data_IF_080425772069
#
_entry.id   IF_080425772069
#
_cell.length_a   1.000
_cell.length_b   1.000
_cell.length_c   1.000
_cell.angle_alpha   90.00
_cell.angle_beta   90.00
_cell.angle_gamma   90.00
#
_symmetry.space_group_name_H-M   'P 1'
#
loop_
_entity.id
_entity.type
_entity.pdbx_description
1 polymer ?
#
# COMPACT_ATOMS: atom_id res chain seq x y z
N UNK A 1 -26.64 -6.84 -17.78
CA UNK A 1 -27.37 -7.18 -16.42
C UNK A 1 -28.54 -6.32 -16.33
N UNK A 2 -29.20 -6.97 -15.38
CA UNK A 2 -30.56 -6.03 -14.84
C UNK A 2 -30.31 -4.82 -14.75
N UNK A 3 -29.66 -4.78 -13.38
CA UNK A 3 -29.52 -3.11 -12.72
C UNK A 3 -30.26 -2.96 -11.80
N UNK A 4 -31.12 -3.82 -11.56
CA UNK A 4 -32.27 -4.04 -10.49
C UNK A 4 -32.43 -5.17 -9.94
N UNK A 5 -33.27 -5.17 -8.69
CA UNK A 5 -33.78 -6.33 -7.90
C UNK A 5 -35.17 -6.36 -7.20
N UNK A 6 -35.71 -7.21 -7.33
CA UNK A 6 -36.83 -7.23 -7.14
C UNK A 6 -37.21 -8.56 -6.30
N UNK A 7 -38.61 -7.89 -5.00
CA UNK A 7 -39.22 -8.82 -4.37
C UNK A 7 -39.83 -8.95 -4.27
N UNK A 8 -40.83 -10.66 -3.74
CA UNK A 8 -42.64 -10.67 -3.78
C UNK A 8 -42.61 -10.54 -2.54
N UNK A 9 -43.71 -9.99 -2.03
CA UNK A 9 -44.05 -10.25 0.12
C UNK A 9 -45.44 -10.20 -0.18
N UNK A 10 -46.59 -10.88 0.60
CA UNK A 10 -47.40 -10.93 1.11
C UNK A 10 -47.81 -10.34 2.22
N UNK A 11 -48.74 -9.17 2.41
CA UNK A 11 -48.58 -8.64 3.48
C UNK A 11 -49.70 -9.77 4.61
N UNK A 12 -49.99 -9.05 6.02
CA UNK A 12 -51.24 -9.89 6.41
C UNK A 12 -52.51 -9.79 6.33
N UNK A 13 -52.76 -8.60 5.17
CA UNK A 13 -53.71 -8.41 4.46
C UNK A 13 -54.18 -9.34 3.63
N UNK A 14 -53.46 -10.07 3.33
CA UNK A 14 -53.46 -11.00 2.00
C UNK A 14 -53.06 -10.26 0.53
N UNK A 15 -52.96 -8.98 0.46
CA UNK A 15 -52.58 -8.25 -0.60
C UNK A 15 -50.94 -8.53 -0.92
N UNK A 16 -50.75 -9.13 -2.43
CA UNK A 16 -49.48 -9.34 -2.89
C UNK A 16 -48.87 -7.93 -3.28
N UNK A 17 -47.54 -7.59 -3.07
CA UNK A 17 -47.03 -6.88 -3.27
C UNK A 17 -45.21 -6.90 -4.01
N UNK A 18 -45.26 -6.64 -5.49
CA UNK A 18 -43.76 -6.65 -6.24
C UNK A 18 -42.91 -5.31 -5.52
N UNK A 19 -41.97 -5.10 -5.26
CA UNK A 19 -41.24 -4.05 -4.60
C UNK A 19 -39.69 -4.26 -5.68
N UNK A 20 -39.35 -3.50 -6.30
CA UNK A 20 -38.22 -3.18 -7.21
C UNK A 20 -37.61 -2.34 -6.52
N UNK A 21 -36.27 -2.20 -6.65
CA UNK A 21 -35.29 -1.54 -6.94
C UNK A 21 -34.01 -1.46 -7.18
N UNK A 22 -33.45 -0.09 -8.13
CA UNK A 22 -32.42 -0.21 -8.63
C UNK A 22 -31.98 1.43 -9.44
N UNK A 23 -31.07 0.96 -10.43
CA UNK A 23 -30.83 1.81 -11.01
C UNK A 23 -32.29 2.75 -11.86
N UNK A 24 -31.96 4.40 -11.43
CA UNK A 24 -33.10 5.01 -12.08
C UNK A 24 -33.23 5.42 -13.60
N UNK A 25 -31.92 4.60 -14.06
CA UNK A 25 -32.83 4.91 -15.86
C UNK A 25 -33.52 3.25 -16.41
N UNK A 26 -33.52 1.92 -15.60
CA UNK A 26 -34.25 0.91 -15.20
C UNK A 26 -35.65 0.80 -14.64
N UNK A 27 -35.54 1.77 -13.59
CA UNK A 27 -36.71 1.53 -12.93
C UNK A 27 -37.89 2.20 -13.54
N UNK A 28 -37.19 3.49 -13.64
CA UNK A 28 -38.48 4.52 -14.33
C UNK A 28 -38.70 4.09 -15.48
N UNK A 29 -37.83 3.01 -16.66
CA UNK A 29 -38.14 2.50 -17.41
C UNK A 29 -39.55 1.55 -17.60
N UNK A 30 -39.86 1.35 -16.38
CA UNK A 30 -40.61 0.28 -16.17
C UNK A 30 -41.76 0.71 -15.31
N UNK A 31 -41.70 2.14 -15.29
CA UNK A 31 -43.04 2.53 -14.26
C UNK A 31 -44.56 2.80 -15.39
N UNK A 32 -45.39 3.25 -15.06
CA UNK A 32 -46.69 3.29 -15.42
C UNK A 32 -47.11 4.44 -15.93
N UNK A 33 -47.80 5.05 -17.20
CA UNK A 33 -47.62 5.89 -17.59
C UNK A 33 -49.12 6.66 -17.27
N UNK A 34 -49.27 6.80 -16.19
CA UNK A 34 -50.46 7.58 -15.24
C UNK A 34 -49.93 9.44 -15.29
N UNK A 35 -50.90 10.06 -15.15
CA UNK A 35 -51.34 11.39 -15.08
C UNK A 35 -50.04 11.85 -13.88
N UNK A 36 -50.87 11.38 -12.97
CA UNK A 36 -50.31 11.30 -10.99
C UNK A 36 -48.80 10.74 -11.24
N UNK A 37 -48.27 9.58 -12.01
CA UNK A 37 -46.99 9.00 -12.42
C UNK A 37 -46.17 10.25 -13.04
N UNK A 38 -46.44 10.80 -13.89
CA UNK A 38 -45.79 11.73 -14.58
C UNK A 38 -45.58 12.95 -14.39
N UNK A 39 -45.72 13.76 -13.12
CA UNK A 39 -45.96 14.36 -12.32
C UNK A 39 -44.44 14.03 -11.17
N UNK A 40 -44.77 12.89 -10.56
CA UNK A 40 -44.10 12.42 -9.34
C UNK A 40 -43.12 11.61 -10.36
N UNK A 41 -42.38 11.39 -11.62
CA UNK A 41 -41.69 11.13 -12.57
C UNK A 41 -40.64 11.98 -12.31
N UNK A 42 -41.19 13.12 -12.51
CA UNK A 42 -40.35 14.56 -13.55
C UNK A 42 -39.58 14.98 -11.91
N UNK A 43 -40.37 15.33 -10.90
CA UNK A 43 -40.06 15.63 -9.84
C UNK A 43 -39.17 14.76 -9.26
N UNK A 44 -39.44 13.36 -9.28
CA UNK A 44 -38.26 12.53 -8.94
C UNK A 44 -36.97 12.07 -9.87
N UNK A 45 -37.00 12.70 -11.30
CA UNK A 45 -35.72 12.82 -12.09
C UNK A 45 -35.04 13.68 -11.18
N UNK A 46 -36.06 14.78 -11.43
CA UNK A 46 -35.38 16.35 -10.38
C UNK A 46 -34.45 16.23 -9.30
N UNK A 47 -34.57 15.21 -8.29
CA UNK A 47 -34.03 15.43 -6.58
C UNK A 47 -33.17 14.29 -7.12
N UNK A 48 -33.37 13.27 -8.12
CA UNK A 48 -32.15 12.36 -8.48
C UNK A 48 -30.70 13.18 -8.86
N UNK A 49 -31.01 14.19 -10.16
CA UNK A 49 -29.94 14.76 -10.82
C UNK A 49 -29.78 15.91 -9.07
N UNK A 50 -30.42 16.53 -8.31
CA UNK A 50 -29.52 17.23 -7.42
C UNK A 50 -29.00 16.09 -6.58
N UNK A 51 -29.21 14.80 -5.73
CA UNK A 51 -28.84 14.01 -4.99
C UNK A 51 -27.10 13.41 -5.89
N UNK A 52 -27.27 13.23 -7.27
CA UNK A 52 -26.20 13.22 -8.16
C UNK A 52 -25.19 14.41 -8.03
N UNK A 53 -25.40 15.49 -7.98
CA UNK A 53 -24.61 16.61 -7.40
C UNK A 53 -23.93 17.03 -6.85
N UNK A 54 -24.90 15.97 -5.57
CA UNK A 54 -23.77 16.04 -3.98
C UNK A 54 -22.69 15.09 -4.38
N UNK A 55 -22.99 13.97 -5.07
CA UNK A 55 -21.92 12.77 -4.86
C UNK A 55 -22.86 11.55 -4.55
N UNK A 56 -24.26 11.89 -4.43
CA UNK A 56 -24.97 10.50 -3.59
C UNK A 56 -25.05 9.61 -4.90
N UNK A 57 -25.22 8.37 -4.06
CA UNK A 57 -25.52 7.14 -4.96
C UNK A 57 -27.02 6.62 -5.14
N UNK A 58 -27.70 6.93 -6.48
CA UNK A 58 -28.98 6.90 -6.41
C UNK A 58 -29.44 6.01 -6.65
N UNK A 59 -30.67 5.18 -5.96
CA UNK A 59 -32.13 4.02 -6.67
C UNK A 59 -33.54 4.51 -6.30
N UNK A 60 -33.82 4.32 -7.62
CA UNK A 60 -35.08 4.19 -7.69
C UNK A 60 -35.51 3.36 -7.34
N UNK A 61 -36.62 3.46 -6.39
CA UNK A 61 -37.79 2.41 -6.19
C UNK A 61 -39.36 2.26 -6.51
N UNK A 62 -40.12 1.00 -7.23
CA UNK A 62 -41.08 1.33 -8.03
C UNK A 62 -41.63 -0.14 -7.02
N UNK A 63 -43.23 -0.26 -7.03
CA UNK A 63 -43.66 -1.14 -6.53
C UNK A 63 -45.13 -1.52 -7.60
N UNK A 64 -45.21 -2.59 -6.97
CA UNK A 64 -46.77 -3.23 -8.59
C UNK A 64 -47.73 -4.04 -7.20
N UNK A 65 -48.54 -3.74 -7.66
CA UNK A 65 -50.04 -4.82 -6.52
C UNK A 65 -50.06 -5.91 -7.38
N UNK A 66 -50.39 -6.72 -6.57
CA UNK A 66 -50.71 -8.40 -7.81
C UNK A 66 -51.81 -9.00 -7.64
N UNK A 67 -52.24 -9.63 -7.72
CA UNK A 67 -53.53 -10.26 -8.14
C UNK A 67 -53.13 -11.38 -7.52
N UNK A 68 -53.68 -12.64 -6.83
CA UNK A 68 -53.34 -13.87 -6.55
C UNK A 68 -52.70 -14.69 -7.88
N UNK A 69 -53.95 -14.31 -9.01
CA UNK A 69 -53.75 -15.01 -10.05
C UNK A 69 -52.45 -14.81 -10.83
N UNK A 70 -52.20 -13.33 -11.07
CA UNK A 70 -50.92 -13.10 -11.74
C UNK A 70 -49.75 -13.55 -11.12
N UNK A 71 -49.80 -13.79 -9.58
CA UNK A 71 -49.03 -14.12 -8.54
C UNK A 71 -48.31 -16.11 -8.85
N UNK A 72 -49.72 -16.50 -9.05
CA UNK A 72 -50.03 -18.26 -9.27
C UNK A 72 -48.94 -18.20 -10.76
N UNK A 73 -49.86 -17.59 -11.53
CA UNK A 73 -49.15 -17.73 -13.21
C UNK A 73 -47.47 -17.49 -13.42
N UNK A 74 -47.15 -15.90 -12.38
CA UNK A 74 -45.75 -16.17 -12.55
C UNK A 74 -44.63 -17.01 -11.53
N UNK A 75 -45.41 -17.25 -10.90
CA UNK A 75 -44.58 -18.86 -9.85
C UNK A 75 -44.00 -19.99 -10.72
N UNK A 76 -45.30 -19.86 -11.61
CA UNK A 76 -45.50 -21.38 -11.90
C UNK A 76 -44.40 -21.16 -13.37
N UNK A 77 -44.21 -20.10 -14.37
CA UNK A 77 -44.01 -19.62 -14.97
C UNK A 77 -42.00 -19.55 -15.00
N UNK A 78 -41.65 -19.30 -13.48
CA UNK A 78 -40.57 -18.53 -13.08
C UNK A 78 -40.10 -19.94 -12.55
N UNK A 79 -40.90 -21.55 -12.53
CA UNK A 79 -40.15 -22.20 -11.67
C UNK A 79 -40.02 -23.49 -12.70
N UNK A 80 -40.71 -22.81 -14.26
CA UNK A 80 -40.06 -23.66 -15.34
C UNK A 80 -38.96 -23.18 -16.01
N UNK A 81 -39.15 -21.68 -16.10
CA UNK A 81 -37.73 -21.39 -16.45
C UNK A 81 -36.37 -21.82 -15.70
N UNK A 82 -36.68 -21.85 -14.17
CA UNK A 82 -35.38 -22.11 -13.55
C UNK A 82 -35.31 -23.71 -13.96
N UNK A 83 -36.25 -24.59 -13.96
CA UNK A 83 -35.75 -26.07 -14.78
C UNK A 83 -35.49 -26.20 -16.02
N UNK A 84 -35.34 -25.15 -16.73
CA UNK A 84 -34.77 -25.71 -18.04
C UNK A 84 -33.62 -25.86 -18.79
N UNK A 85 -32.93 -27.00 -18.98
CA UNK A 85 -31.16 -27.07 -19.01
C UNK A 85 -30.30 -26.25 -20.06
N UNK A 86 -31.15 -25.62 -20.89
CA UNK A 86 -30.43 -24.54 -21.49
C UNK A 86 -31.12 -22.89 -21.82
N UNK A 87 -30.60 -22.40 -22.02
CA UNK A 87 -31.04 -20.63 -22.13
C UNK A 87 -32.06 -20.28 -20.91
N UNK A 88 -31.64 -21.40 -19.40
CA UNK A 88 -31.92 -21.09 -18.43
C UNK A 88 -31.93 -18.97 -18.16
N UNK A 89 -30.96 -19.21 -18.04
CA UNK A 89 -30.91 -17.11 -18.02
C UNK A 89 -31.73 -16.38 -18.36
N UNK A 90 -31.48 -16.91 -19.99
CA UNK A 90 -32.63 -15.63 -21.22
C UNK A 90 -33.66 -16.12 -20.36
N UNK A 91 -34.37 -17.18 -20.59
CA UNK A 91 -36.02 -17.57 -19.72
C UNK A 91 -36.63 -17.14 -18.68
N UNK A 92 -35.58 -16.81 -17.64
CA UNK A 92 -35.79 -16.28 -16.19
C UNK A 92 -36.09 -14.76 -16.35
N UNK A 93 -35.04 -14.29 -17.21
CA UNK A 93 -35.00 -12.92 -17.57
C UNK A 93 -35.99 -12.32 -18.24
N UNK A 94 -36.61 -13.14 -19.17
CA UNK A 94 -37.96 -12.32 -20.05
C UNK A 94 -39.02 -12.84 -19.16
N UNK A 95 -39.61 -13.71 -17.97
CA UNK A 95 -40.25 -14.01 -17.36
C UNK A 95 -40.32 -12.83 -16.24
N UNK A 96 -39.01 -12.38 -15.69
CA UNK A 96 -38.93 -11.52 -14.47
C UNK A 96 -39.13 -9.81 -15.18
N UNK A 97 -38.79 -9.78 -16.45
CA UNK A 97 -38.92 -8.27 -16.78
C UNK A 97 -40.49 -8.34 -17.42
N UNK A 98 -41.19 -9.17 -17.86
CA UNK A 98 -42.53 -8.97 -17.99
C UNK A 98 -43.14 -8.94 -16.90
N UNK A 99 -43.20 -9.41 -15.19
CA UNK A 99 -43.04 -9.05 -13.76
C UNK A 99 -42.92 -7.74 -13.39
N UNK A 100 -41.95 -7.09 -14.01
CA UNK A 100 -41.46 -5.86 -13.38
C UNK A 100 -41.56 -4.88 -14.10
N UNK A 101 -42.98 -5.00 -15.29
CA UNK A 101 -43.90 -3.63 -16.18
C UNK A 101 -44.66 -3.47 -15.24
N UNK A 102 -44.99 -1.74 -15.79
CA UNK A 102 -46.25 -1.11 -14.68
C UNK A 102 -45.95 -1.12 -13.51
N UNK A 103 -44.73 -0.54 -12.83
CA UNK A 103 -44.22 -0.12 -11.68
C UNK A 103 -44.89 1.25 -11.41
N UNK A 104 -45.82 1.23 -10.25
CA UNK A 104 -45.94 2.65 -9.32
C UNK A 104 -44.62 3.28 -8.71
N UNK A 105 -44.05 4.06 -9.16
CA UNK A 105 -42.46 4.84 -8.95
C UNK A 105 -43.37 5.38 -7.15
N UNK A 106 -42.64 5.16 -6.31
CA UNK A 106 -42.66 5.29 -4.83
C UNK A 106 -41.89 6.67 -4.92
N UNK A 107 -40.50 6.68 -5.43
CA UNK A 107 -39.61 7.67 -5.41
C UNK A 107 -37.80 7.04 -5.67
N UNK A 108 -37.41 7.99 -5.12
CA UNK A 108 -35.57 7.54 -4.89
C UNK A 108 -35.11 7.72 -3.52
N UNK A 109 -33.98 6.80 -2.98
CA UNK A 109 -33.04 7.33 -2.70
C UNK A 109 -31.60 7.56 -2.85
N UNK A 110 -31.02 8.41 -2.04
CA UNK A 110 -29.82 9.18 -2.53
C UNK A 110 -28.78 8.42 -1.27
N UNK A 111 -28.05 7.50 -1.13
CA UNK A 111 -26.76 7.12 0.18
C UNK A 111 -25.78 7.71 -0.12
N UNK A 112 -25.18 8.25 0.56
CA UNK A 112 -23.63 8.76 1.02
C UNK A 112 -22.66 7.60 0.87
N UNK A 113 -21.80 7.57 0.12
CA UNK A 113 -20.70 7.27 0.39
C UNK A 113 -19.71 7.37 1.31
N UNK A 114 -19.93 7.06 2.48
CA UNK A 114 -19.09 8.17 3.61
C UNK A 114 -18.02 7.08 3.61
N UNK A 115 -16.26 8.46 3.39
CA UNK A 115 -15.73 7.41 3.30
C UNK A 115 -15.03 7.71 5.26
N UNK A 116 -13.95 6.82 5.42
CA UNK A 116 -13.83 6.31 6.71
C UNK A 116 -12.92 7.33 7.04
N UNK A 117 -12.86 7.83 9.14
CA UNK A 117 -12.39 8.56 9.52
C UNK A 117 -11.42 8.99 9.19
N UNK A 118 -10.25 9.97 8.64
CA UNK A 118 -8.94 10.50 8.90
C UNK A 118 -8.60 9.66 7.24
N UNK A 119 -8.94 9.53 6.46
CA UNK A 119 -8.53 8.94 5.37
C UNK A 119 -8.01 10.11 4.41
N UNK A 120 -8.70 11.32 4.25
CA UNK A 120 -8.01 12.56 3.47
C UNK A 120 -6.60 12.81 3.90
N UNK A 121 -6.31 12.94 5.66
CA UNK A 121 -5.47 13.53 6.50
C UNK A 121 -4.53 12.50 6.22
N UNK A 122 -4.68 11.38 6.33
CA UNK A 122 -3.91 10.05 6.25
C UNK A 122 -3.00 10.20 4.50
N UNK A 123 -3.90 10.09 3.48
CA UNK A 123 -3.07 10.66 1.88
C UNK A 123 -2.27 11.92 1.64
N UNK A 124 -2.86 12.72 2.86
CA UNK A 124 -1.98 14.34 2.56
C UNK A 124 -0.61 13.73 3.12
N UNK A 125 -1.07 13.22 4.32
CA UNK A 125 0.58 13.06 5.09
C UNK A 125 1.17 11.77 4.54
N UNK A 126 1.17 10.87 3.31
CA UNK A 126 1.86 10.25 3.02
C UNK A 126 1.96 10.62 1.39
N UNK A 127 1.52 11.46 0.91
CA UNK A 127 1.99 12.47 -0.20
C UNK A 127 3.44 13.19 0.00
N UNK A 128 2.73 13.81 1.43
CA UNK A 128 4.26 14.98 2.19
C UNK A 128 5.34 14.17 2.30
N UNK A 129 5.06 12.85 2.71
CA UNK A 129 6.52 12.10 2.96
C UNK A 129 6.86 11.26 1.98
N UNK A 130 6.53 11.67 0.85
CA UNK A 130 6.91 11.50 -0.90
C UNK A 130 6.57 10.08 -1.08
N UNK A 131 5.70 9.65 -0.59
CA UNK A 131 4.98 8.26 -0.97
C UNK A 131 3.90 8.46 -1.93
N UNK A 132 4.30 7.90 -2.81
CA UNK A 132 3.25 8.23 -4.24
C UNK A 132 2.02 7.15 -4.26
N UNK A 133 0.78 7.44 -3.63
CA UNK A 133 -0.26 6.48 -3.49
C UNK A 133 -1.12 6.47 -4.84
N UNK A 134 -1.30 5.24 -5.19
CA UNK A 134 -2.46 4.54 -6.32
C UNK A 134 -3.42 4.40 -6.17
N UNK A 135 -4.54 4.52 -6.35
CA UNK A 135 -5.90 4.00 -6.32
C UNK A 135 -6.50 2.93 -7.18
N UNK A 136 -6.58 1.74 -6.71
CA UNK A 136 -7.28 0.42 -7.69
C UNK A 136 -8.49 0.37 -7.27
N UNK A 137 -9.62 0.51 -8.61
CA UNK A 137 -11.16 -0.02 -7.52
C UNK A 137 -11.67 -0.72 -9.06
N UNK A 138 -12.23 -1.75 -8.53
CA UNK A 138 -13.54 -2.36 -9.64
C UNK A 138 -14.50 -1.68 -10.37
N UNK A 139 -14.48 -0.62 -9.40
CA UNK A 139 -15.54 0.68 -9.63
C UNK A 139 -15.90 1.54 -10.83
N UNK A 140 -16.82 1.95 -11.42
CA UNK A 140 -16.92 2.78 -12.43
C UNK A 140 -15.85 4.25 -12.53
N UNK A 141 -16.00 4.47 -13.50
CA UNK A 141 -15.09 5.77 -13.54
C UNK A 141 -15.71 7.13 -12.74
N UNK A 142 -16.80 7.73 -13.20
CA UNK A 142 -17.56 8.01 -12.76
C UNK A 142 -17.18 8.27 -11.06
N UNK A 143 -17.49 7.29 -10.36
CA UNK A 143 -17.64 6.65 -8.94
C UNK A 143 -16.38 7.28 -8.21
N UNK A 144 -15.05 6.52 -9.14
CA UNK A 144 -13.66 6.33 -8.51
C UNK A 144 -13.51 7.41 -9.03
N UNK A 145 -13.72 8.52 -9.54
CA UNK A 145 -12.84 10.32 -9.95
C UNK A 145 -13.58 10.77 -8.42
N UNK A 146 -14.72 10.83 -8.60
CA UNK A 146 -15.80 11.27 -7.22
C UNK A 146 -15.20 10.55 -5.94
N UNK A 147 -14.82 9.78 -5.94
CA UNK A 147 -14.37 9.71 -4.45
C UNK A 147 -12.75 9.65 -4.34
N UNK A 148 -11.99 9.84 -5.42
CA UNK A 148 -10.64 10.85 -5.52
C UNK A 148 -10.61 11.88 -4.97
N UNK A 149 -11.45 12.77 -5.38
CA UNK A 149 -11.93 14.01 -5.17
C UNK A 149 -12.59 14.61 -3.55
N UNK A 150 -12.97 13.44 -3.30
CA UNK A 150 -13.80 13.58 -1.90
C UNK A 150 -12.63 13.10 -1.11
N UNK A 151 -11.80 12.39 -1.22
CA UNK A 151 -11.20 11.62 -0.18
C UNK A 151 -9.43 12.71 -0.71
N UNK A 152 -9.52 13.77 -1.41
CA UNK A 152 -8.16 14.61 -1.57
C UNK A 152 -7.25 14.02 -2.33
N UNK A 153 -7.48 12.87 -2.96
CA UNK A 153 -6.52 12.17 -3.52
C UNK A 153 -6.70 12.83 -4.64
N UNK A 154 -7.62 13.52 -5.70
CA UNK A 154 -7.34 14.60 -6.66
C UNK A 154 -7.78 15.98 -5.95
N UNK A 155 -6.70 17.12 -6.40
CA UNK A 155 -7.17 18.74 -6.15
C UNK A 155 -7.77 18.75 -7.30
N UNK A 156 -8.89 20.58 -6.94
CA UNK A 156 -9.44 21.37 -8.05
C UNK A 156 -8.47 21.61 -8.90
N UNK A 157 -7.15 21.79 -8.49
CA UNK A 157 -6.39 22.49 -9.73
C UNK A 157 -5.59 21.55 -10.23
N UNK A 158 -5.73 20.49 -10.40
CA UNK A 158 -4.83 19.05 -10.91
C UNK A 158 -5.62 18.55 -12.01
N UNK A 159 -5.17 18.85 -13.21
CA UNK A 159 -5.19 18.70 -14.73
C UNK A 159 -5.39 17.03 -14.72
N UNK A 160 -6.66 16.23 -15.12
CA UNK A 160 -6.77 14.90 -15.00
C UNK A 160 -6.57 14.66 -16.80
N UNK A 161 -6.06 13.77 -16.55
CA UNK A 161 -5.42 12.95 -17.72
C UNK A 161 -6.55 11.47 -18.04
N UNK A 162 -7.28 11.35 -19.51
CA UNK A 162 -8.18 10.15 -19.05
C UNK A 162 -7.17 9.36 -20.11
N UNK A 163 -6.99 7.96 -19.73
CA UNK A 163 -6.82 6.98 -20.54
C UNK A 163 -7.93 5.83 -20.59
N UNK A 164 -8.87 5.68 -21.41
CA UNK A 164 -10.02 5.32 -21.57
C UNK A 164 -10.59 5.10 -22.94
N UNK A 165 -10.90 3.53 -23.01
CA UNK A 165 -12.07 3.05 -24.35
C UNK A 165 -10.62 2.78 -25.59
N UNK A 166 -9.90 2.61 -25.35
CA UNK A 166 -8.40 2.21 -26.15
C UNK A 166 -8.93 1.11 -26.60
N UNK A 167 -8.80 0.86 -28.22
CA UNK A 167 -9.27 -0.57 -28.58
C UNK A 167 -8.36 -1.25 -29.27
N UNK A 168 -6.94 -0.31 -29.85
CA UNK A 168 -5.70 -0.68 -30.78
C UNK A 168 -4.80 -0.41 -29.61
N UNK A 169 -3.51 -1.14 -30.12
CA UNK A 169 -2.29 -0.74 -29.78
C UNK A 169 -1.79 0.70 -30.46
N UNK A 170 -2.14 1.14 -31.71
CA UNK A 170 -1.63 2.58 -32.43
C UNK A 170 -2.35 3.82 -31.72
N UNK A 171 -3.92 3.74 -31.11
CA UNK A 171 -4.43 4.24 -30.46
C UNK A 171 -4.11 4.58 -29.01
N UNK A 172 -3.20 3.69 -28.24
CA UNK A 172 -2.98 3.61 -27.41
C UNK A 172 -1.45 4.44 -26.89
N UNK A 173 -0.59 3.67 -28.17
CA UNK A 173 0.49 4.49 -28.47
C UNK A 173 0.31 5.77 -28.74
N UNK A 174 -1.02 6.57 -29.17
CA UNK A 174 -0.62 7.80 -29.59
C UNK A 174 -1.78 8.58 -28.32
N UNK A 175 -2.39 7.97 -27.51
CA UNK A 175 -2.81 8.43 -26.74
C UNK A 175 -1.84 8.97 -25.26
N UNK A 176 -1.04 7.55 -24.97
CA UNK A 176 0.09 7.76 -24.09
C UNK A 176 0.95 8.90 -24.41
N UNK A 177 1.43 9.02 -25.51
CA UNK A 177 1.98 10.60 -26.87
C UNK A 177 1.80 11.38 -26.45
N UNK A 178 0.29 11.61 -26.54
CA UNK A 178 -0.29 12.97 -26.20
C UNK A 178 -0.40 13.27 -24.82
N UNK A 179 -0.37 12.21 -23.64
CA UNK A 179 -0.20 12.24 -22.42
C UNK A 179 0.79 13.27 -21.98
N UNK A 180 1.75 12.50 -22.42
CA UNK A 180 3.50 12.86 -22.39
C UNK A 180 3.91 14.02 -22.53
N UNK A 181 2.85 14.51 -24.16
CA UNK A 181 2.92 16.16 -24.33
C UNK A 181 2.52 17.23 -23.69
N UNK A 182 1.04 16.50 -23.06
CA UNK A 182 0.21 17.40 -21.98
C UNK A 182 0.65 17.45 -20.64
N UNK A 183 1.86 16.91 -20.55
CA UNK A 183 2.44 17.07 -18.89
C UNK A 183 4.10 18.26 -19.13
N UNK A 184 3.53 19.15 -19.26
CA UNK A 184 4.68 20.26 -19.38
C UNK A 184 5.05 20.71 -17.97
N UNK A 185 5.93 21.03 -17.58
CA UNK A 185 6.79 21.18 -16.13
C UNK A 185 6.44 22.03 -15.00
N UNK A 186 5.75 21.96 -13.68
CA UNK A 186 5.05 22.55 -12.42
C UNK A 186 3.73 22.65 -12.62
N UNK A 187 2.70 21.57 -13.26
CA UNK A 187 1.36 21.51 -13.10
C UNK A 187 1.43 19.93 -12.33
N UNK A 188 0.65 20.05 -11.60
CA UNK A 188 0.16 18.87 -11.24
C UNK A 188 -0.97 18.28 -11.78
N UNK A 189 -0.83 16.73 -11.92
CA UNK A 189 -1.41 15.99 -12.91
C UNK A 189 -2.32 15.01 -11.80
N UNK A 190 -3.50 14.12 -12.38
CA UNK A 190 -4.09 13.21 -12.15
C UNK A 190 -4.03 12.13 -13.49
N UNK A 191 -4.04 10.71 -13.18
CA UNK A 191 -4.24 10.37 -14.04
C UNK A 191 -5.40 9.03 -13.58
N UNK A 192 -5.93 8.87 -15.03
CA UNK A 192 -7.64 7.80 -14.81
C UNK A 192 -7.19 6.70 -15.87
N UNK A 193 -7.55 5.83 -15.47
CA UNK A 193 -7.25 4.78 -16.79
C UNK A 193 -8.16 3.58 -16.08
N UNK A 194 -9.09 2.92 -17.29
CA UNK A 194 -9.90 1.80 -17.30
C UNK A 194 -9.27 0.78 -17.53
N UNK A 195 -9.84 -0.36 -16.24
CA UNK A 195 -8.92 -1.85 -17.31
C UNK A 195 -8.82 -2.26 -18.05
N UNK A 196 -9.89 -1.89 -19.03
CA UNK A 196 -9.58 -2.36 -20.25
C UNK A 196 -8.94 -1.76 -21.30
N UNK A 197 -8.23 -0.70 -21.64
CA UNK A 197 -7.41 0.22 -21.97
C UNK A 197 -5.95 -0.75 -21.41
N UNK A 198 -6.24 -0.59 -20.16
CA UNK A 198 -4.42 -1.35 -19.14
C UNK A 198 -4.61 -2.72 -19.92
N UNK A 199 -5.07 -3.55 -20.07
CA UNK A 199 -5.20 -4.79 -20.37
C UNK A 199 -4.30 -4.26 -21.92
N UNK A 200 -4.36 -3.61 -22.58
CA UNK A 200 -3.55 -3.20 -24.14
C UNK A 200 -2.27 -2.61 -23.84
N UNK A 201 -2.04 -1.41 -22.80
CA UNK A 201 -1.06 -1.67 -22.31
C UNK A 201 -0.07 -2.19 -21.32
N UNK A 202 -0.52 -3.18 -21.06
CA UNK A 202 0.30 -4.43 -20.38
C UNK A 202 0.96 -5.17 -21.40
N UNK A 203 1.08 -5.21 -22.91
CA UNK A 203 1.64 -5.51 -23.82
C UNK A 203 2.95 -4.86 -24.06
N UNK A 204 3.36 -4.01 -25.37
CA UNK A 204 4.51 -3.58 -25.68
C UNK A 204 4.76 -2.28 -24.97
N UNK A 205 3.96 -1.58 -24.03
CA UNK A 205 3.77 -0.13 -24.01
C UNK A 205 4.07 0.01 -22.26
N UNK A 206 4.65 -0.98 -21.84
CA UNK A 206 4.55 -0.86 -20.31
C UNK A 206 5.34 0.26 -19.44
N UNK A 207 6.65 0.38 -20.25
CA UNK A 207 7.40 1.54 -20.19
C UNK A 207 6.72 2.72 -20.60
N UNK A 208 6.22 3.32 -21.38
CA UNK A 208 5.50 4.14 -21.50
C UNK A 208 4.78 4.64 -20.97
N UNK A 209 3.79 3.02 -20.33
CA UNK A 209 2.93 3.71 -19.70
C UNK A 209 3.35 4.57 -18.23
N UNK A 210 3.91 3.40 -17.61
CA UNK A 210 5.36 3.79 -16.30
C UNK A 210 5.23 5.04 -16.57
N UNK A 211 6.07 5.57 -17.75
CA UNK A 211 6.35 7.18 -17.79
C UNK A 211 5.84 8.27 -17.14
N UNK A 212 4.81 7.89 -18.13
CA UNK A 212 3.34 8.91 -17.68
C UNK A 212 2.87 8.89 -16.16
N UNK A 213 2.75 7.65 -15.65
CA UNK A 213 2.41 7.64 -14.37
C UNK A 213 3.22 7.93 -13.44
N UNK A 214 4.69 7.80 -13.26
CA UNK A 214 5.69 8.70 -13.02
C UNK A 214 5.56 9.95 -12.89
N UNK A 215 5.14 10.90 -13.70
CA UNK A 215 5.12 12.29 -13.62
C UNK A 215 3.44 12.42 -13.40
N UNK A 216 2.53 11.76 -13.16
CA UNK A 216 1.69 12.04 -12.54
C UNK A 216 1.56 11.85 -10.75
N UNK A 217 1.17 13.10 -10.04
CA UNK A 217 0.96 12.71 -9.09
C UNK A 217 0.16 11.66 -8.44
N UNK A 218 -0.82 11.67 -8.85
CA UNK A 218 -1.99 10.95 -8.23
C UNK A 218 -2.51 9.84 -9.63
N UNK A 219 -3.29 9.10 -9.43
CA UNK A 219 -2.98 7.78 -10.55
C UNK A 219 -4.14 6.87 -9.99
N UNK A 220 -5.52 7.09 -10.76
CA UNK A 220 -6.37 6.15 -10.08
C UNK A 220 -7.04 5.02 -11.70
N UNK A 221 -6.82 3.80 -11.40
CA UNK A 221 -7.29 2.69 -12.11
C UNK A 221 -8.70 2.20 -11.77
N UNK A 222 -9.68 2.20 -12.45
CA UNK A 222 -11.34 1.90 -12.73
C UNK A 222 -11.87 0.17 -13.03
N UNK A 223 -12.71 -0.20 -13.00
CA UNK A 223 -13.06 -1.29 -13.46
C UNK A 223 -12.20 -2.33 -13.22
N UNK A 224 -11.40 -2.70 -12.50
CA UNK A 224 -9.79 -3.39 -12.74
C UNK A 224 -10.47 -4.58 -11.81
N UNK A 225 -9.75 -5.87 -12.39
CA UNK A 225 -10.14 -7.12 -11.86
C UNK A 225 -9.13 -7.81 -11.45
N UNK A 226 -9.30 -8.71 -10.06
CA UNK A 226 -8.08 -8.82 -9.03
C UNK A 226 -6.61 -9.06 -9.48
N UNK A 227 -6.77 -9.69 -10.80
CA UNK A 227 -5.34 -10.26 -11.33
C UNK A 227 -5.14 -8.90 -12.09
N UNK A 228 -5.53 -7.51 -12.93
CA UNK A 228 -5.11 -6.67 -13.29
C UNK A 228 -4.35 -5.99 -12.22
N UNK A 229 -4.74 -5.86 -11.35
CA UNK A 229 -4.47 -4.97 -9.62
C UNK A 229 -3.37 -5.87 -9.56
N UNK A 230 -3.07 -7.07 -9.31
CA UNK A 230 -1.86 -7.77 -9.14
C UNK A 230 -0.41 -7.14 -10.72
N UNK A 231 -1.18 -7.25 -11.63
CA UNK A 231 -0.53 -7.01 -12.80
C UNK A 231 0.22 -5.70 -12.52
N UNK A 232 -0.63 -4.87 -12.13
CA UNK A 232 -0.64 -3.00 -12.33
C UNK A 232 1.11 -2.95 -11.13
N UNK A 233 0.47 -3.80 -9.58
CA UNK A 233 1.63 -3.76 -8.65
C UNK A 233 3.19 -4.24 -9.35
N UNK A 234 2.88 -5.40 -10.05
CA UNK A 234 4.16 -6.45 -10.54
C UNK A 234 4.66 -5.72 -11.61
N UNK A 235 3.97 -4.69 -12.29
CA UNK A 235 4.35 -3.33 -13.56
C UNK A 235 5.54 -2.80 -12.36
N UNK A 236 5.08 -1.59 -11.70
CA UNK A 236 5.66 -0.95 -10.77
C UNK A 236 6.53 -1.28 -9.93
N UNK A 237 6.26 -2.68 -9.42
CA UNK A 237 7.96 -3.31 -9.00
C UNK A 237 8.93 -3.82 -9.70
N UNK A 238 8.76 -4.19 -11.16
CA UNK A 238 9.78 -3.95 -12.12
C UNK A 238 10.15 -3.84 -12.95
N UNK A 239 9.85 -1.65 -12.98
CA UNK A 239 10.03 -0.64 -13.24
C UNK A 239 11.83 -0.85 -13.42
N UNK A 240 12.25 -0.01 -14.15
CA UNK A 240 13.87 0.53 -14.03
C UNK A 240 13.97 1.04 -12.90
N UNK A 241 13.47 1.53 -11.83
CA UNK A 241 13.20 2.51 -10.84
C UNK A 241 13.12 1.03 -9.41
N UNK A 242 12.56 0.23 -9.75
CA UNK A 242 12.45 -0.74 -8.83
C UNK A 242 11.85 -0.49 -7.00
N UNK A 243 10.44 0.70 -7.32
CA UNK A 243 10.30 1.30 -6.23
C UNK A 243 9.99 -0.20 -5.17
N UNK A 244 9.75 0.28 -3.84
CA UNK A 244 9.37 -0.56 -2.53
C UNK A 244 7.84 -0.51 -2.72
N UNK A 245 7.08 -1.32 -3.32
CA UNK A 245 5.70 -1.36 -3.42
C UNK A 245 5.04 -1.81 -1.95
N UNK A 246 3.75 -0.96 -1.70
CA UNK A 246 3.07 -1.54 -0.26
C UNK A 246 1.52 -1.74 -1.14
N UNK A 247 1.11 -3.20 -0.71
CA UNK A 247 -0.21 -2.93 -1.26
C UNK A 247 -1.60 -3.04 -0.15
N UNK A 248 -2.56 -2.05 -0.14
CA UNK A 248 -3.52 -2.07 1.07
C UNK A 248 -4.97 -2.90 0.24
N UNK A 249 -5.35 -3.49 1.09
CA UNK A 249 -7.31 -4.10 0.56
C UNK A 249 -8.04 -4.84 2.40
N UNK A 250 -9.24 -4.83 1.67
CA UNK A 250 -9.88 -5.06 2.39
C UNK A 250 -10.74 -6.55 2.45
N UNK A 251 -10.90 -6.51 0.89
CA UNK A 251 -11.46 -6.99 0.17
C UNK A 251 -11.05 -8.62 -0.22
N UNK A 252 -11.42 -10.29 -0.41
CA UNK A 252 -11.15 -11.32 -1.15
C UNK A 252 -10.67 -10.41 -2.68
N UNK A 253 -10.84 -9.13 -3.26
CA UNK A 253 -10.57 -8.96 -4.48
C UNK A 253 -9.28 -8.29 -4.38
N UNK A 254 -8.69 -8.13 -3.51
CA UNK A 254 -7.30 -7.21 -3.31
C UNK A 254 -6.22 -8.08 -2.92
N UNK A 255 -6.43 -9.73 -2.27
CA UNK A 255 -5.46 -10.84 -1.98
C UNK A 255 -4.35 -10.88 -3.01
N UNK A 256 -4.49 -11.11 -4.12
CA UNK A 256 -3.48 -10.91 -5.56
C UNK A 256 -2.70 -9.67 -5.30
N UNK A 257 -3.20 -8.61 -5.35
CA UNK A 257 -2.69 -7.34 -5.03
C UNK A 257 -1.46 -7.14 -3.23
N UNK A 258 -2.09 -7.65 -2.44
CA UNK A 258 -1.62 -7.62 -1.81
C UNK A 258 -0.26 -8.62 -1.72
N UNK A 259 -0.37 -9.92 -1.85
CA UNK A 259 0.37 -10.84 -2.40
C UNK A 259 1.59 -10.29 -3.22
N UNK A 260 1.49 -9.79 -4.24
CA UNK A 260 2.19 -9.48 -5.07
C UNK A 260 3.05 -8.22 -4.85
N UNK A 261 2.92 -7.63 -3.84
CA UNK A 261 3.37 -6.61 -3.22
C UNK A 261 3.97 -6.94 -2.50
N UNK A 262 5.74 -5.72 -2.01
CA UNK A 262 6.89 -5.97 -0.91
C UNK A 262 6.15 -5.90 0.37
N UNK A 263 5.28 -5.07 0.52
CA UNK A 263 4.50 -5.20 2.14
C UNK A 263 3.21 -5.29 1.73
N UNK A 264 1.87 -6.63 2.17
CA UNK A 264 0.98 -6.67 2.40
C UNK A 264 0.47 -6.00 3.51
N UNK A 265 -0.67 -5.38 3.15
CA UNK A 265 -1.24 -4.62 4.52
C UNK A 265 -2.87 -4.66 4.38
N UNK A 266 -3.05 -5.28 5.68
CA UNK A 266 -4.64 -5.98 5.53
C UNK A 266 -5.47 -5.00 6.27
N UNK A 267 -6.73 -4.43 5.88
CA UNK A 267 -7.60 -3.23 6.50
C UNK A 267 -9.00 -4.73 7.33
N UNK A 268 -9.33 -4.52 8.34
CA UNK A 268 -10.46 -5.27 8.58
C UNK A 268 -11.65 -5.11 7.89
N UNK A 269 -12.19 -5.25 6.67
CA UNK A 269 -13.54 -5.46 6.64
C UNK A 269 -14.55 -5.45 7.19
N UNK A 270 -15.32 -5.29 7.09
CA UNK A 270 -16.84 -5.72 7.20
C UNK A 270 -17.09 -6.87 6.62
N UNK A 271 -16.95 -6.82 5.13
CA UNK A 271 -17.42 -8.27 4.18
C UNK A 271 -16.43 -9.17 4.68
N UNK A 272 -15.17 -9.60 5.25
CA UNK A 272 -14.21 -10.84 5.34
C UNK A 272 -13.08 -10.37 5.63
N UNK A 273 -12.78 -11.61 6.23
CA UNK A 273 -11.02 -11.34 6.96
C UNK A 273 -9.91 -11.73 5.91
N UNK A 274 -10.14 -12.31 4.32
CA UNK A 274 -9.95 -12.62 3.51
C UNK A 274 -8.06 -11.83 3.32
N UNK A 275 -8.27 -10.54 3.34
CA UNK A 275 -7.21 -9.50 2.99
C UNK A 275 -6.17 -9.67 4.00
N UNK A 276 -6.89 -9.73 5.31
CA UNK A 276 -5.93 -9.83 6.69
C UNK A 276 -5.21 -10.59 6.87
N UNK A 277 -6.22 -12.17 6.38
CA UNK A 277 -4.89 -13.79 6.60
C UNK A 277 -3.86 -13.88 5.95
N UNK A 278 -4.07 -12.58 4.51
CA UNK A 278 -2.77 -12.91 3.39
C UNK A 278 -2.06 -11.92 3.48
N UNK A 279 -2.43 -10.72 4.43
CA UNK A 279 -1.40 -9.58 4.86
C UNK A 279 -0.29 -9.61 5.69
N UNK A 280 1.13 -9.23 5.39
CA UNK A 280 1.95 -9.10 6.51
C UNK A 280 1.01 -7.93 8.04
N UNK A 281 0.97 -6.94 7.76
CA UNK A 281 0.30 -6.39 8.54
C UNK A 281 -1.11 -6.34 8.65
N UNK A 282 -1.76 -6.13 9.37
CA UNK A 282 -3.45 -6.04 9.82
C UNK A 282 -3.90 -4.84 10.35
N UNK A 283 -4.69 -4.01 10.41
CA UNK A 283 -5.44 -3.15 11.43
C UNK A 283 -6.25 -3.01 10.64
N UNK A 284 -7.09 -2.23 11.83
CA UNK A 284 -8.64 -1.83 11.99
C UNK A 284 -9.15 -0.90 10.91
N UNK A 285 -8.97 0.32 10.63
CA UNK A 285 -8.75 1.37 10.13
C UNK A 285 -7.79 1.48 9.04
N UNK A 286 -8.22 2.29 8.31
CA UNK A 286 -7.20 3.21 7.10
C UNK A 286 -6.19 4.32 7.47
N UNK A 287 -6.50 4.96 8.85
CA UNK A 287 -6.18 5.97 9.60
C UNK A 287 -4.84 5.68 9.95
N UNK A 288 -5.05 4.72 10.68
CA UNK A 288 -3.63 3.90 11.12
C UNK A 288 -2.42 3.79 10.53
N UNK A 289 -2.46 3.76 9.49
CA UNK A 289 -1.45 3.50 8.11
C UNK A 289 -0.53 4.48 8.03
N UNK A 290 -1.13 6.16 8.58
CA UNK A 290 -0.15 7.37 8.62
C UNK A 290 0.88 6.93 9.80
N UNK A 291 0.20 6.27 11.12
CA UNK A 291 1.32 5.99 12.02
C UNK A 291 1.90 4.56 12.03
N UNK A 292 1.38 3.44 11.16
CA UNK A 292 2.24 2.10 10.90
C UNK A 292 3.73 3.09 9.78
N UNK A 293 3.04 3.48 9.00
CA UNK A 293 4.75 4.21 8.08
C UNK A 293 5.48 4.94 8.47
N UNK A 294 4.62 6.32 8.82
CA UNK A 294 5.56 7.26 9.42
C UNK A 294 6.21 7.06 10.61
N UNK A 295 5.83 6.44 11.63
CA UNK A 295 6.68 6.26 13.10
C UNK A 295 7.45 4.51 13.31
N UNK A 296 6.74 3.75 12.68
CA UNK A 296 7.07 2.41 12.75
C UNK A 296 7.80 1.89 11.75
N UNK A 297 7.06 2.16 10.74
CA UNK A 297 8.43 2.30 9.71
C UNK A 297 9.74 3.37 9.47
N UNK A 298 9.79 4.42 10.39
CA UNK A 298 11.06 5.26 10.25
C UNK A 298 11.73 4.32 10.92
N UNK A 299 10.91 4.39 12.52
CA UNK A 299 12.12 3.67 14.02
C UNK A 299 12.61 2.21 13.00
N UNK A 300 12.17 1.02 12.26
CA UNK A 300 12.39 0.00 12.14
C UNK A 300 13.17 -0.20 10.70
N UNK A 301 13.13 1.51 10.11
CA UNK A 301 14.57 1.64 9.16
C UNK A 301 15.63 1.95 9.89
N UNK A 302 15.26 2.95 10.93
CA UNK A 302 16.97 3.03 11.11
C UNK A 302 17.61 2.20 12.50
N UNK A 303 16.67 1.57 12.86
CA UNK A 303 17.46 0.84 14.15
C UNK A 303 17.71 -0.43 13.29
N UNK A 304 17.40 -1.44 12.42
CA UNK A 304 18.57 -1.90 11.23
C UNK A 304 19.20 -1.38 10.46
N UNK A 305 19.39 -0.26 9.57
CA UNK A 305 20.05 0.68 9.52
C UNK A 305 21.33 0.42 10.48
N UNK A 306 21.37 0.97 11.80
CA UNK A 306 22.53 1.48 12.45
C UNK A 306 22.45 -0.16 12.90
N UNK A 307 22.38 -1.17 12.89
CA UNK A 307 22.08 -2.71 13.40
C UNK A 307 22.77 -3.04 13.12
N UNK A 308 22.72 -3.18 11.40
CA UNK A 308 23.76 -3.41 10.70
C UNK A 308 25.27 -2.77 10.68
N UNK A 309 24.78 -1.71 10.34
CA UNK A 309 26.06 -0.63 9.97
C UNK A 309 27.39 -0.77 11.36
N UNK A 310 26.69 -1.09 12.58
CA UNK A 310 27.13 -1.24 13.68
C UNK A 310 27.80 -2.78 14.17
N UNK A 311 27.21 -3.88 13.43
CA UNK A 311 27.92 -5.03 13.55
C UNK A 311 29.13 -5.20 12.68
N UNK A 312 28.92 -4.47 10.96
CA UNK A 312 29.95 -4.81 10.51
C UNK A 312 31.35 -3.76 11.60
N UNK A 313 31.35 -2.30 11.42
CA UNK A 313 31.55 -1.77 12.02
C UNK A 313 32.81 -2.44 13.53
N UNK A 314 32.05 -3.20 14.36
CA UNK A 314 32.32 -3.98 15.80
C UNK A 314 33.57 -5.17 14.81
N UNK A 315 33.38 -5.84 14.11
CA UNK A 315 33.71 -6.90 13.49
C UNK A 315 35.12 -6.43 12.74
N UNK A 316 34.91 -5.42 12.28
CA UNK A 316 35.94 -4.53 11.90
C UNK A 316 36.99 -4.51 12.70
N UNK A 317 36.73 -3.95 13.67
CA UNK A 317 37.34 -2.86 14.26
C UNK A 317 38.49 -4.16 15.46
N UNK A 318 37.19 -4.86 15.76
CA UNK A 318 38.28 -6.30 16.51
C UNK A 318 39.13 -7.16 15.56
N UNK A 319 38.59 -7.57 14.64
CA UNK A 319 39.65 -7.70 13.58
C UNK A 319 41.06 -7.68 13.02
N UNK A 320 40.78 -6.49 12.33
CA UNK A 320 41.85 -5.36 11.96
C UNK A 320 43.35 -5.48 12.99
N UNK A 321 43.06 -5.73 14.24
CA UNK A 321 44.77 -5.41 14.96
C UNK A 321 45.35 -6.86 15.11
N UNK A 322 44.53 -7.94 14.34
CA UNK A 322 44.87 -9.47 13.81
C UNK A 322 45.99 -9.21 12.66
N UNK A 323 44.99 -8.41 12.20
CA UNK A 323 45.83 -8.39 10.78
C UNK A 323 47.22 -7.17 11.02
N UNK A 324 47.28 -6.10 11.59
CA UNK A 324 48.58 -5.87 12.13
C UNK A 324 49.36 -6.43 12.56
N UNK A 325 49.24 -7.26 13.60
CA UNK A 325 49.83 -8.16 14.46
C UNK A 325 50.57 -9.27 13.72
N UNK A 326 49.85 -9.47 12.42
CA UNK A 326 50.54 -10.60 11.60
C UNK A 326 51.52 -9.82 10.84
N UNK A 327 51.54 -8.98 10.78
CA UNK A 327 52.52 -7.85 9.54
C UNK A 327 54.21 -8.06 10.67
N UNK A 328 53.77 -7.72 12.36
CA UNK A 328 55.01 -8.03 13.02
C UNK A 328 55.82 -9.40 13.72
N UNK A 329 54.62 -10.76 12.83
CA UNK A 329 55.10 -11.97 13.51
C UNK A 329 55.16 -12.85 12.48
N UNK A 330 55.72 -12.26 10.97
CA UNK A 330 56.35 -12.55 9.81
C UNK A 330 54.91 -13.51 8.98
N UNK A 331 53.88 -13.01 9.15
CA UNK A 331 52.59 -13.93 9.31
C UNK A 331 52.52 -15.56 9.40
N UNK A 332 52.93 -15.69 10.24
CA UNK A 332 52.93 -16.93 11.75
C UNK A 332 51.68 -17.40 11.98
N UNK A 333 50.48 -17.01 11.59
CA UNK A 333 49.13 -17.11 11.55
C UNK A 333 49.28 -17.05 13.79
N UNK A 334 50.15 -16.89 14.23
CA UNK A 334 49.96 -16.62 15.59
C UNK A 334 48.67 -15.80 15.81
N UNK A 335 47.92 -16.34 16.88
CA UNK A 335 46.79 -15.50 17.57
C UNK A 335 47.33 -14.22 18.42
N UNK A 336 47.05 -13.09 18.59
CA UNK A 336 46.78 -12.00 19.27
C UNK A 336 45.82 -12.38 20.51
N UNK A 337 44.59 -13.02 20.19
CA UNK A 337 43.72 -13.03 21.31
C UNK A 337 43.43 -14.53 21.50
N UNK A 338 43.36 -14.40 22.99
CA UNK A 338 42.86 -15.73 23.14
C UNK A 338 41.87 -16.48 22.70
N UNK A 339 41.66 -17.57 22.65
CA UNK A 339 40.68 -18.47 21.80
C UNK A 339 39.25 -17.97 22.65
N UNK A 340 39.04 -17.81 23.83
CA UNK A 340 37.76 -17.23 24.73
C UNK A 340 37.64 -16.37 24.54
N UNK A 341 38.37 -15.13 24.16
CA UNK A 341 37.93 -13.57 23.95
C UNK A 341 37.27 -13.81 22.44
N UNK A 342 38.03 -14.43 21.42
CA UNK A 342 37.43 -14.83 20.05
C UNK A 342 35.92 -14.76 20.06
N UNK A 343 35.56 -15.86 20.53
CA UNK A 343 34.44 -16.32 20.80
C UNK A 343 33.49 -15.81 21.62
N UNK A 344 33.92 -15.02 22.60
CA UNK A 344 32.89 -14.36 23.79
C UNK A 344 32.56 -12.94 23.04
N UNK A 345 33.48 -12.69 22.61
CA UNK A 345 33.39 -10.83 21.55
C UNK A 345 32.32 -10.73 21.20
N UNK A 346 31.37 -11.32 19.92
CA UNK A 346 30.07 -11.75 19.69
C UNK A 346 29.38 -11.82 20.38
N UNK A 347 29.42 -13.04 21.47
CA UNK A 347 28.45 -13.51 21.82
C UNK A 347 27.62 -12.61 22.91
N UNK A 348 28.97 -12.34 23.91
CA UNK A 348 28.84 -11.70 25.49
C UNK A 348 28.97 -10.27 26.00
N UNK A 349 30.34 -9.66 24.71
CA UNK A 349 30.78 -8.82 25.49
C UNK A 349 30.09 -7.60 24.92
N UNK A 350 29.83 -7.69 23.06
CA UNK A 350 29.01 -6.67 22.31
C UNK A 350 27.97 -6.61 21.61
N UNK A 351 27.11 -7.92 21.91
CA UNK A 351 26.06 -8.52 21.22
C UNK A 351 24.74 -7.83 22.23
N UNK A 352 24.69 -7.68 23.38
CA UNK A 352 23.52 -6.66 24.18
C UNK A 352 23.49 -5.37 24.01
N UNK A 353 24.39 -4.57 24.27
CA UNK A 353 23.76 -3.20 23.49
C UNK A 353 23.47 -3.05 22.59
N UNK A 354 24.21 -3.61 21.05
CA UNK A 354 23.35 -3.42 20.11
C UNK A 354 22.10 -3.77 19.56
N UNK A 355 21.64 -4.89 20.61
CA UNK A 355 20.16 -5.68 20.72
C UNK A 355 19.14 -4.20 21.42
N UNK A 356 19.33 -3.80 22.39
CA UNK A 356 18.90 -3.03 22.89
C UNK A 356 18.74 -1.51 22.69
N UNK A 357 19.60 -1.49 21.51
CA UNK A 357 19.30 -0.12 20.24
C UNK A 357 19.00 -0.34 19.56
N UNK A 358 18.90 -1.53 19.13
CA UNK A 358 18.12 -2.23 17.38
C UNK A 358 16.09 -2.21 18.29
N UNK A 359 16.37 -2.86 19.25
CA UNK A 359 14.84 -3.00 20.05
C UNK A 359 14.32 -1.57 19.85
N UNK A 360 14.95 -0.89 20.97
CA UNK A 360 14.07 0.27 22.08
C UNK A 360 14.64 1.79 21.44
N UNK A 361 15.02 2.01 20.21
CA UNK A 361 16.15 3.42 19.74
C UNK A 361 14.91 4.07 19.73
N UNK A 362 14.19 4.99 19.70
CA UNK A 362 13.88 6.15 18.71
C UNK A 362 14.67 7.85 19.25
N UNK A 363 14.88 7.40 17.85
CA UNK A 363 15.87 8.73 17.25
C UNK A 363 15.00 10.11 17.17
N UNK A 364 13.47 10.02 17.10
CA UNK A 364 13.01 10.81 16.54
C UNK A 364 11.75 10.24 17.31
N UNK A 365 10.86 11.49 18.19
CA UNK A 365 9.72 11.40 18.72
C UNK A 365 8.42 10.91 18.27
N UNK A 366 7.10 10.14 18.17
CA UNK A 366 5.98 9.85 17.90
C UNK A 366 5.18 10.93 17.15
N UNK A 367 4.94 11.63 17.85
CA UNK A 367 4.12 13.26 18.07
C UNK A 367 5.12 13.93 16.85
N UNK A 368 6.35 14.35 16.69
CA UNK A 368 7.49 14.67 15.87
C UNK A 368 6.88 14.03 14.30
N UNK A 369 7.02 12.99 14.40
CA UNK A 369 6.29 12.19 13.18
C UNK A 369 5.45 12.18 12.59
N UNK A 370 4.88 12.38 13.45
CA UNK A 370 3.47 12.15 12.87
C UNK A 370 2.87 13.93 12.76
N UNK A 371 3.00 14.93 13.19
CA UNK A 371 2.93 15.80 13.17
C UNK A 371 3.82 16.50 11.64
N UNK A 372 5.48 15.85 11.45
CA UNK A 372 5.93 16.44 10.55
C UNK A 372 6.64 15.21 9.76
N UNK A 373 5.34 14.84 8.95
CA UNK A 373 5.76 13.72 7.61
C UNK A 373 6.76 13.78 6.53
N UNK A 374 7.42 15.08 6.32
CA UNK A 374 8.52 15.21 5.50
C UNK A 374 9.79 15.21 5.83
N UNK A 375 9.95 14.03 7.22
CA UNK A 375 11.28 13.97 7.39
C UNK A 375 11.07 12.14 7.39
N UNK A 376 9.88 11.26 6.94
CA UNK A 376 10.35 10.20 6.40
C UNK A 376 10.86 10.30 5.11
N UNK A 377 10.67 11.42 4.19
CA UNK A 377 11.87 11.52 2.85
C UNK A 377 13.12 11.08 2.76
N UNK A 378 13.78 11.49 4.29
CA UNK A 378 14.94 11.31 4.41
C UNK A 378 15.86 9.78 4.35
N UNK A 379 14.48 8.83 4.67
CA UNK A 379 14.61 7.75 4.54
C UNK A 379 14.42 6.67 3.05
N UNK A 380 14.13 7.74 1.83
CA UNK A 380 14.10 7.83 0.51
C UNK A 380 15.31 7.60 -0.01
N UNK A 381 15.28 6.50 -0.75
CA UNK A 381 16.61 5.57 -1.35
C UNK A 381 17.26 4.79 -0.96
N UNK A 382 17.07 3.84 0.44
CA UNK A 382 17.90 3.55 1.45
C UNK A 382 18.99 4.46 1.82
N UNK A 383 18.70 5.65 2.09
CA UNK A 383 19.66 6.39 2.59
C UNK A 383 21.20 6.13 3.58
N UNK A 384 20.54 5.42 4.87
CA UNK A 384 21.17 4.96 5.85
C UNK A 384 21.73 4.13 5.42
N UNK A 385 21.60 2.64 4.84
CA UNK A 385 22.41 1.79 4.55
C UNK A 385 22.81 2.08 2.96
N UNK A 386 23.31 3.63 2.76
CA UNK A 386 23.64 3.54 1.10
C UNK A 386 25.50 2.86 1.22
N UNK A 387 25.74 2.29 0.43
CA UNK A 387 27.67 2.22 0.26
C UNK A 387 28.23 2.94 0.16
N UNK A 388 28.08 4.77 0.81
CA UNK A 388 28.62 5.41 1.18
C UNK A 388 29.14 5.47 2.57
N UNK A 389 27.81 5.61 3.09
CA UNK A 389 27.69 5.50 4.61
C UNK A 389 28.19 4.23 5.32
N UNK A 390 27.99 3.11 4.12
CA UNK A 390 29.01 1.77 4.77
C UNK A 390 30.29 1.74 4.89
N UNK A 391 30.93 2.44 4.09
CA UNK A 391 32.07 2.72 3.88
C UNK A 391 32.58 3.72 4.44
N UNK A 392 32.04 4.60 5.05
CA UNK A 392 32.30 5.75 6.16
C UNK A 392 32.37 4.97 7.16
N UNK A 393 31.29 3.83 7.81
CA UNK A 393 31.37 3.11 9.12
C UNK A 393 32.67 2.71 9.32
N UNK A 394 33.08 1.58 8.17
CA UNK A 394 34.51 0.89 7.90
C UNK A 394 35.34 1.45 8.43
N UNK A 395 35.91 2.73 7.80
CA UNK A 395 37.20 3.97 7.85
C UNK A 395 37.09 4.00 9.34
N UNK A 396 35.81 4.50 9.96
CA UNK A 396 35.53 4.42 11.05
C UNK A 396 36.91 3.79 12.69
N UNK A 397 35.94 1.93 11.78
CA UNK A 397 36.19 0.92 12.36
C UNK A 397 38.06 1.16 12.34
N UNK A 398 38.39 1.03 10.99
CA UNK A 398 39.77 1.24 10.72
C UNK A 398 40.50 2.13 11.57
N UNK A 399 40.09 3.47 11.74
CA UNK A 399 40.46 3.99 12.69
C UNK A 399 40.85 3.93 13.77
N UNK A 400 39.89 3.54 14.77
CA UNK A 400 39.91 3.12 16.46
C UNK A 400 41.10 2.41 16.35
N UNK A 401 40.79 1.45 15.04
CA UNK A 401 41.23 0.18 15.27
C UNK A 401 42.98 0.46 15.14
N UNK A 402 43.57 1.47 14.36
CA UNK A 402 44.60 2.25 14.24
C UNK A 402 44.93 2.52 15.69
N UNK A 403 44.01 3.89 16.20
CA UNK A 403 44.22 3.95 17.40
C UNK A 403 44.74 3.18 18.80
N UNK A 404 43.71 2.05 18.85
CA UNK A 404 43.91 0.91 19.97
C UNK A 404 45.03 0.64 19.74
N UNK A 405 45.53 0.06 18.58
CA UNK A 405 46.46 -0.99 18.72
C UNK A 405 47.79 -0.17 18.49
N UNK A 406 48.11 0.69 17.36
CA UNK A 406 49.21 1.55 17.22
C UNK A 406 49.45 2.29 19.10
N UNK A 407 48.36 2.91 19.64
CA UNK A 407 49.00 3.22 20.66
C UNK A 407 49.04 2.39 21.78
N UNK A 408 48.36 1.39 21.91
CA UNK A 408 49.07 0.52 23.00
C UNK A 408 50.17 -0.10 22.85
N UNK A 409 50.56 -0.63 21.56
CA UNK A 409 51.98 -0.86 20.75
C UNK A 409 53.07 0.10 21.20
N UNK A 410 52.55 1.79 21.29
CA UNK A 410 53.68 2.93 21.66
C UNK A 410 54.02 2.59 23.11
N UNK A 411 52.95 2.69 24.02
CA UNK A 411 52.88 2.30 25.29
C UNK A 411 53.48 1.10 26.18
N UNK A 412 53.43 -0.13 25.07
CA UNK A 412 54.24 -1.24 25.77
C UNK A 412 55.58 -1.81 25.22
N UNK A 413 56.12 -0.69 24.27
CA UNK A 413 57.21 -0.79 23.51
C UNK A 413 57.72 0.20 24.02
N UNK A 414 58.03 1.39 24.96
CA UNK A 414 58.75 2.25 25.97
C UNK A 414 59.18 1.08 26.70
N UNK A 415 60.44 1.27 27.17
CA UNK A 415 61.39 0.01 27.80
C UNK A 415 61.26 0.68 29.25
N UNK A 416 60.54 1.29 29.73
CA UNK A 416 59.89 2.31 30.82
C UNK A 416 58.78 1.46 31.41
N UNK A 417 57.86 1.14 30.62
CA UNK A 417 56.89 0.20 31.00
C UNK A 417 56.98 -0.87 31.49
N UNK A 418 57.38 -0.87 32.76
CA UNK A 418 57.35 -2.02 33.71
C UNK A 418 56.17 -2.10 34.42
N UNK A 419 55.64 -3.64 34.35
CA UNK A 419 54.30 -3.67 35.80
C UNK A 419 55.41 -2.92 36.69
N UNK A 420 54.37 -3.08 37.97
CA UNK A 420 54.45 -2.14 39.17
C UNK A 420 55.54 -3.71 39.99
N UNK A 421 56.07 -4.27 39.59
CA UNK A 421 56.96 -5.59 39.98
C UNK A 421 58.29 -5.69 39.45
N UNK A 422 58.21 -4.85 37.71
CA UNK A 422 59.39 -4.22 37.13
C UNK A 422 59.23 -5.74 35.63
N UNK A 423 58.22 -6.26 35.93
CA UNK A 423 58.09 -7.46 35.04
C UNK A 423 57.63 -6.86 33.43
N UNK A 424 58.64 -7.39 32.07
CA UNK A 424 57.87 -6.96 31.02
C UNK A 424 57.03 -7.36 30.50
N UNK A 425 55.60 -6.69 29.80
CA UNK A 425 54.49 -7.59 29.31
C UNK A 425 54.77 -8.52 28.07
N UNK A 426 53.65 -9.63 28.19
CA UNK A 426 53.71 -11.04 27.56
C UNK A 426 52.64 -10.39 26.62
N UNK A 427 52.57 -11.44 25.51
CA UNK A 427 51.56 -11.62 24.32
C UNK A 427 50.09 -11.58 25.16
N UNK A 428 49.85 -12.07 25.87
CA UNK A 428 48.29 -12.68 26.76
C UNK A 428 48.59 -11.06 27.61
N UNK A 429 49.11 -10.78 27.95
CA UNK A 429 48.49 -9.56 28.32
C UNK A 429 48.45 -7.97 27.56
N UNK A 430 49.61 -8.11 26.62
CA UNK A 430 49.30 -7.45 25.35
C UNK A 430 47.28 -7.20 24.59
N UNK A 431 47.06 -8.85 24.55
CA UNK A 431 45.98 -8.83 23.92
C UNK A 431 44.59 -9.04 24.93
N UNK A 432 44.88 -9.54 25.66
CA UNK A 432 43.93 -8.85 26.70
C UNK A 432 43.63 -7.46 27.01
N UNK A 433 44.37 -6.49 27.07
CA UNK A 433 44.19 -5.47 26.99
C UNK A 433 44.13 -4.87 26.04
N UNK A 434 44.07 -5.17 24.68
CA UNK A 434 43.46 -4.69 23.58
C UNK A 434 42.11 -5.05 23.70
N UNK A 435 41.88 -6.22 23.78
CA UNK A 435 40.23 -6.72 23.81
C UNK A 435 39.60 -5.79 24.68
N UNK A 436 40.19 -5.69 26.11
CA UNK A 436 38.97 -4.62 26.89
C UNK A 436 39.42 -3.24 26.26
N UNK A 437 40.07 -2.62 26.10
CA UNK A 437 40.05 -1.51 25.40
C UNK A 437 38.78 -1.59 23.77
N UNK A 438 39.33 -2.42 23.26
CA UNK A 438 38.26 -2.64 22.01
C UNK A 438 36.61 -2.94 22.65
N UNK A 439 36.64 -3.48 23.41
CA UNK A 439 35.16 -3.82 23.67
C UNK A 439 34.45 -2.57 24.71
N UNK A 440 35.27 -1.69 25.43
CA UNK A 440 34.67 -0.79 25.81
C UNK A 440 34.93 0.60 24.76
N UNK A 441 35.62 0.63 23.84
CA UNK A 441 35.21 1.96 22.75
C UNK A 441 34.02 1.62 21.41
N UNK A 442 33.93 0.30 21.43
CA UNK A 442 32.55 -0.24 20.78
C UNK A 442 31.36 -0.42 21.64
N UNK A 443 31.20 -0.78 22.62
CA UNK A 443 30.34 -0.49 23.40
C UNK A 443 29.30 1.22 23.81
N UNK A 444 31.07 2.02 23.75
CA UNK A 444 30.30 3.52 23.90
C UNK A 444 29.99 4.21 22.53
N UNK A 445 30.53 4.14 21.62
CA UNK A 445 30.10 4.14 20.39
C UNK A 445 29.03 3.82 20.09
#
# INVERSE_FOLDING_TARGET
DRKCMSVVVQEESGKIWLLTKGAESSVLARCCDDTKQQRLHQATLNHINDYAMLGLRTLAVGRRELSLQQYTDFASQLTRAKQMLEDREAAVREVTERMEAELQLLGATGVEDLLQEGVQETLESLRVAGIKVWVLTGDKIETAVNIAFSCGHFKRFMKILYVNGLRDHDTARHRLAQCQEDITDDSFYGLVVDGASLQLLYGNLKEEFYQVCRRCTAVVCCRMSPRQKAETVRLVKKSKESPVCAAIGDGANDVSMIQEAHVGLGVMGKEGRQAVRCSDFAFARFRFLKKVLLVHGHWYYIRVSTLVQYSFYKNVAFITPQIFFAIWNAFSTQSIYESLALTMFNITFTSLPIIIYGLFDQNLPPELLLDRAELYRNNAKNSAMSWFNFFKWNCFALWHTCVMYFGLMFVCFDDTCGLPDAQTPDLGLFGTTLVSICVFVINLK
#
